data_IF_869389711685
#
_entry.id   IF_869389711685
#
_cell.length_a   1.000
_cell.length_b   1.000
_cell.length_c   1.000
_cell.angle_alpha   90.00
_cell.angle_beta   90.00
_cell.angle_gamma   90.00
#
_symmetry.space_group_name_H-M   'P 1'
#
loop_
_entity.id
_entity.type
_entity.pdbx_description
1 polymer ?
#
# COMPACT_ATOMS: atom_id res chain seq x y z
N UNK A 1 78.83 -41.85 30.97
CA UNK A 1 79.46 -40.85 29.99
C UNK A 1 78.80 -41.71 28.89
N UNK A 2 78.21 -40.73 27.73
CA UNK A 2 77.86 -40.91 26.50
C UNK A 2 76.06 -42.19 26.25
N UNK A 3 75.47 -41.35 25.59
CA UNK A 3 75.21 -40.39 24.01
C UNK A 3 73.82 -40.45 24.62
N UNK A 4 72.95 -39.12 24.04
CA UNK A 4 71.37 -38.99 23.99
C UNK A 4 71.23 -38.84 22.70
N UNK A 5 69.95 -39.52 22.41
CA UNK A 5 69.64 -39.55 20.95
C UNK A 5 67.83 -39.12 21.15
N UNK A 6 68.10 -37.85 20.50
CA UNK A 6 66.91 -37.26 20.06
C UNK A 6 66.30 -37.74 18.97
N UNK A 7 64.87 -37.77 19.79
CA UNK A 7 63.86 -38.47 18.49
C UNK A 7 62.82 -37.36 18.03
N UNK A 8 62.92 -36.61 17.37
CA UNK A 8 62.13 -35.59 16.76
C UNK A 8 60.88 -36.19 16.29
N UNK A 9 59.90 -35.83 17.37
CA UNK A 9 58.44 -36.50 16.87
C UNK A 9 57.64 -35.05 16.23
N UNK A 10 57.62 -35.29 14.93
CA UNK A 10 56.96 -34.33 14.40
C UNK A 10 55.21 -34.08 14.42
N UNK A 11 54.80 -32.61 14.95
CA UNK A 11 53.37 -32.24 15.07
C UNK A 11 52.62 -32.14 13.68
N UNK A 12 52.03 -33.03 13.64
CA UNK A 12 51.08 -32.78 12.23
C UNK A 12 49.70 -31.46 12.86
N UNK A 13 49.78 -30.72 12.22
CA UNK A 13 49.11 -29.58 12.01
C UNK A 13 47.81 -30.07 11.12
N UNK A 14 46.67 -30.27 12.31
CA UNK A 14 45.29 -30.43 11.52
C UNK A 14 44.57 -29.06 10.99
N UNK A 15 44.41 -28.46 9.71
CA UNK A 15 43.62 -27.66 9.45
C UNK A 15 42.10 -27.84 9.90
N UNK A 16 41.24 -27.33 10.59
CA UNK A 16 39.64 -27.55 10.60
C UNK A 16 39.44 -26.01 8.90
N UNK A 17 39.13 -26.98 8.10
CA UNK A 17 38.46 -26.36 7.01
C UNK A 17 36.67 -26.45 7.49
N UNK A 18 36.61 -25.00 8.27
CA UNK A 18 34.97 -25.06 8.67
C UNK A 18 34.44 -24.48 7.12
N UNK A 19 33.26 -24.86 5.85
CA UNK A 19 33.20 -24.59 5.21
C UNK A 19 31.44 -24.50 5.22
N UNK A 20 30.77 -23.46 5.33
CA UNK A 20 29.13 -23.54 4.89
C UNK A 20 27.90 -24.10 5.44
N UNK A 21 27.17 -24.14 6.10
CA UNK A 21 25.67 -24.12 6.40
C UNK A 21 25.14 -23.76 4.64
N UNK A 22 24.18 -23.91 4.09
CA UNK A 22 23.54 -23.84 3.25
C UNK A 22 22.21 -23.57 3.59
N UNK A 23 22.07 -22.31 4.42
CA UNK A 23 20.64 -22.13 4.68
C UNK A 23 19.36 -22.10 3.68
N UNK A 24 18.60 -22.68 3.66
CA UNK A 24 17.50 -22.97 2.74
C UNK A 24 16.61 -21.57 2.84
N UNK A 25 16.39 -20.40 1.47
CA UNK A 25 15.69 -19.46 1.68
C UNK A 25 14.54 -19.65 2.46
N UNK A 26 14.13 -19.16 3.54
CA UNK A 26 12.75 -18.65 3.49
C UNK A 26 12.32 -18.27 2.89
N UNK A 27 11.09 -18.10 1.94
CA UNK A 27 10.32 -17.17 1.48
C UNK A 27 9.70 -15.44 2.23
N UNK A 28 10.14 -14.59 2.10
CA UNK A 28 9.34 -13.45 2.58
C UNK A 28 10.90 -12.64 3.67
N UNK A 29 11.59 -11.77 2.89
CA UNK A 29 11.65 -10.21 3.20
C UNK A 29 12.47 -9.95 2.13
N UNK A 30 11.71 -9.74 1.11
CA UNK A 30 11.86 -7.84 0.18
C UNK A 30 12.78 -6.92 1.04
N UNK A 31 13.19 -6.91 2.06
CA UNK A 31 14.47 -5.88 2.67
C UNK A 31 15.38 -5.77 1.98
N UNK A 32 15.43 -5.03 0.22
CA UNK A 32 16.67 -4.40 -0.13
C UNK A 32 16.57 -3.45 0.12
N UNK A 33 17.69 -2.60 1.55
CA UNK A 33 18.27 -1.43 0.69
C UNK A 33 18.49 -0.50 -0.01
N UNK A 34 17.34 -0.75 -1.42
CA UNK A 34 17.66 0.23 -2.28
C UNK A 34 16.62 1.23 -1.97
N UNK A 35 17.08 1.93 -2.43
CA UNK A 35 15.93 3.81 -2.21
C UNK A 35 15.00 3.50 -3.31
N UNK A 36 14.11 3.00 -3.00
CA UNK A 36 12.90 2.69 -3.87
C UNK A 36 12.22 4.46 -4.10
N UNK A 37 11.60 5.03 -4.91
CA UNK A 37 11.11 6.33 -4.78
C UNK A 37 9.69 6.18 -5.27
N UNK A 38 8.54 7.09 -5.21
CA UNK A 38 6.91 7.10 -5.67
C UNK A 38 6.81 8.81 -6.15
N UNK A 39 6.30 8.65 -7.29
CA UNK A 39 6.37 10.55 -8.12
C UNK A 39 5.08 11.02 -7.64
N UNK A 40 3.98 10.08 -6.71
CA UNK A 40 2.85 10.53 -6.05
C UNK A 40 2.68 10.16 -4.78
N UNK A 41 1.59 10.39 -3.56
CA UNK A 41 1.03 10.06 -3.03
C UNK A 41 0.14 8.54 -3.11
N UNK A 42 0.19 8.62 -4.48
CA UNK A 42 -1.44 7.75 -4.87
C UNK A 42 0.25 6.62 -5.98
N UNK A 43 0.95 7.14 -6.45
CA UNK A 43 1.78 5.67 -6.71
C UNK A 43 2.61 4.85 -5.45
N UNK A 44 2.70 5.38 -4.64
CA UNK A 44 3.13 4.93 -3.03
C UNK A 44 2.00 4.01 -2.66
N UNK A 45 0.34 4.66 -2.43
CA UNK A 45 -0.24 3.69 -2.25
C UNK A 45 -0.57 2.60 -3.19
N UNK A 46 -0.50 2.91 -4.87
CA UNK A 46 -0.40 2.03 -5.49
C UNK A 46 0.85 0.82 -5.39
N UNK A 47 1.74 0.79 -5.07
CA UNK A 47 2.92 0.19 -4.67
C UNK A 47 2.58 -0.67 -3.38
N UNK A 48 2.32 0.15 -2.89
CA UNK A 48 2.46 -0.24 -1.13
C UNK A 48 1.63 -1.16 -0.86
N UNK A 49 0.43 -0.67 -0.97
CA UNK A 49 -0.76 -1.09 -0.72
C UNK A 49 -1.91 -1.98 -1.48
N UNK A 50 -1.42 -1.63 -3.12
CA UNK A 50 -2.53 -2.36 -4.05
C UNK A 50 -1.93 -3.47 -4.42
N UNK A 51 -0.48 -3.26 -4.97
CA UNK A 51 0.37 -4.61 -5.30
C UNK A 51 1.37 -5.46 -4.11
N UNK A 52 1.81 -4.42 -3.03
CA UNK A 52 2.47 -4.99 -2.08
C UNK A 52 1.31 -5.83 -1.27
N UNK A 53 -0.19 -5.65 -0.90
CA UNK A 53 -1.15 -6.61 -0.58
C UNK A 53 -1.95 -7.40 -1.26
N UNK A 54 -1.69 -7.62 -2.32
CA UNK A 54 -1.67 -8.58 -3.56
C UNK A 54 -3.77 -8.10 -4.20
N UNK A 55 -3.71 -6.76 -3.84
CA UNK A 55 -5.16 -6.67 -4.32
C UNK A 55 -5.18 -6.88 -5.59
N UNK A 56 -3.87 -6.67 -6.60
CA UNK A 56 -4.27 -6.88 -7.84
C UNK A 56 -4.14 -8.06 -8.80
N UNK A 57 -3.87 -9.27 -7.59
CA UNK A 57 -4.20 -10.16 -8.04
C UNK A 57 -5.09 -10.51 -9.04
N UNK A 58 -4.85 -11.16 -10.35
CA UNK A 58 -5.96 -11.18 -11.13
C UNK A 58 -7.07 -11.95 -10.51
N UNK A 59 -7.03 -12.47 -9.82
CA UNK A 59 -8.36 -13.53 -9.56
C UNK A 59 -9.58 -12.86 -8.61
N UNK A 60 -8.79 -11.62 -8.67
CA UNK A 60 -9.42 -10.42 -7.63
C UNK A 60 -10.00 -8.97 -8.09
N UNK A 61 -8.75 -8.16 -7.73
CA UNK A 61 -9.07 -6.51 -8.64
C UNK A 61 -7.97 -6.23 -8.95
N UNK A 62 -7.32 -7.91 -10.09
CA UNK A 62 -6.84 -7.52 -11.13
C UNK A 62 -7.76 -7.99 -12.84
N UNK A 63 -7.47 -9.26 -13.35
CA UNK A 63 -7.95 -9.50 -14.24
C UNK A 63 -9.62 -9.76 -14.40
N UNK A 64 -9.78 -10.35 -12.99
CA UNK A 64 -11.42 -10.84 -12.91
C UNK A 64 -12.02 -9.86 -12.54
N UNK A 65 -11.72 -8.53 -12.28
CA UNK A 65 -12.51 -7.39 -12.04
C UNK A 65 -13.32 -7.75 -10.92
N UNK A 66 -13.15 -8.24 -9.93
CA UNK A 66 -14.42 -8.56 -8.91
C UNK A 66 -14.99 -7.23 -8.22
N UNK A 67 -16.16 -7.33 -8.41
CA UNK A 67 -16.94 -6.09 -7.87
C UNK A 67 -16.98 -4.58 -8.85
N UNK A 68 -16.71 -5.30 -10.33
CA UNK A 68 -16.19 -4.20 -11.09
C UNK A 68 -15.37 -3.09 -10.82
N UNK A 69 -14.07 -3.48 -10.16
CA UNK A 69 -12.75 -2.63 -9.62
C UNK A 69 -11.89 -3.57 -10.15
N UNK A 70 -10.84 -2.64 -10.77
CA UNK A 70 -9.59 -2.79 -11.06
C UNK A 70 -8.73 -2.12 -10.56
N UNK A 71 -7.66 -2.40 -10.03
CA UNK A 71 -6.67 -1.97 -9.24
C UNK A 71 -5.02 -1.95 -9.31
N UNK A 72 -5.42 -2.37 -10.94
CA UNK A 72 -3.81 -2.23 -11.83
C UNK A 72 -3.72 -1.04 -12.25
N UNK A 73 -2.00 -0.30 -12.33
CA UNK A 73 -1.73 0.69 -12.27
C UNK A 73 -2.41 1.84 -13.60
N UNK A 74 -3.15 1.46 -14.63
CA UNK A 74 -3.42 1.74 -15.86
C UNK A 74 -5.10 2.41 -15.29
N UNK A 75 -5.70 1.63 -14.11
CA UNK A 75 -7.10 1.72 -14.55
C UNK A 75 -7.48 2.40 -12.74
N UNK A 76 -6.51 1.60 -11.70
CA UNK A 76 -7.28 2.38 -10.23
C UNK A 76 -7.67 3.31 -10.02
N UNK A 77 -6.81 4.53 -10.37
CA UNK A 77 -7.19 5.94 -9.87
C UNK A 77 -8.67 6.28 -10.56
N UNK A 78 -8.94 5.84 -11.66
CA UNK A 78 -10.13 6.05 -12.79
C UNK A 78 -11.24 4.95 -12.44
N UNK A 79 -11.26 3.90 -11.55
CA UNK A 79 -11.80 3.12 -10.88
C UNK A 79 -12.15 3.58 -9.45
N UNK A 80 -11.70 4.15 -9.20
CA UNK A 80 -12.04 4.22 -7.48
C UNK A 80 -12.60 5.75 -7.15
N UNK A 81 -11.84 6.74 -7.96
CA UNK A 81 -12.43 8.12 -7.70
C UNK A 81 -14.03 8.28 -7.69
N UNK A 82 -15.08 8.59 -7.22
CA UNK A 82 -16.15 9.05 -7.32
C UNK A 82 -17.19 7.90 -8.02
N UNK A 83 -16.61 6.68 -8.29
CA UNK A 83 -17.25 5.62 -8.86
C UNK A 83 -18.07 4.37 -7.78
N UNK A 84 -19.68 4.52 -8.00
CA UNK A 84 -20.22 3.75 -6.82
C UNK A 84 -19.54 2.13 -6.82
N UNK A 85 -19.62 1.74 -5.23
CA UNK A 85 -19.08 0.52 -4.94
C UNK A 85 -20.27 -0.08 -5.25
N UNK A 86 -20.29 -1.33 -5.15
CA UNK A 86 -21.22 -2.53 -5.78
C UNK A 86 -21.69 -3.08 -4.33
N UNK A 87 -20.76 -2.63 -2.98
CA UNK A 87 -21.30 -3.20 -2.09
C UNK A 87 -21.89 -2.13 -1.04
N UNK A 88 -22.31 -1.22 -1.21
CA UNK A 88 -22.96 -0.45 -0.10
C UNK A 88 -23.70 0.94 -0.96
N UNK A 89 -24.50 1.93 -0.39
CA UNK A 89 -24.70 3.29 -0.86
C UNK A 89 -23.92 4.27 -0.36
N UNK A 90 -22.71 3.92 -1.71
CA UNK A 90 -21.51 5.08 -1.19
C UNK A 90 -20.53 4.84 -2.20
N UNK A 91 -19.51 5.64 -2.71
CA UNK A 91 -18.79 5.30 -3.67
C UNK A 91 -17.55 4.81 -3.12
N UNK A 92 -16.58 4.17 -3.92
CA UNK A 92 -15.37 3.39 -3.80
C UNK A 92 -14.63 4.56 -2.86
N UNK A 93 -14.20 5.26 -3.47
CA UNK A 93 -12.89 6.72 -2.62
C UNK A 93 -14.06 7.96 -2.98
N UNK A 94 -14.32 8.37 -2.04
CA UNK A 94 -14.69 9.58 -1.66
C UNK A 94 -13.44 10.53 -1.19
N UNK A 95 -13.00 11.56 -2.13
CA UNK A 95 -12.45 12.25 -1.81
C UNK A 95 -12.10 13.56 -0.34
N UNK A 96 -11.64 13.51 0.02
CA UNK A 96 -11.57 14.25 1.60
C UNK A 96 -12.42 13.39 2.98
N UNK A 97 -12.99 12.45 2.70
CA UNK A 97 -13.73 11.33 3.90
C UNK A 97 -13.59 10.35 3.76
N UNK A 98 -12.27 9.41 4.43
CA UNK A 98 -11.91 7.94 4.13
C UNK A 98 -13.58 7.36 4.76
N UNK A 99 -14.15 8.04 5.97
CA UNK A 99 -15.60 7.48 6.28
C UNK A 99 -16.35 7.33 5.48
N UNK A 100 -16.23 7.80 4.71
CA UNK A 100 -17.47 7.91 3.19
C UNK A 100 -16.62 7.27 1.71
N UNK A 101 -15.82 6.45 2.78
CA UNK A 101 -14.79 5.66 1.30
C UNK A 101 -15.01 4.51 1.16
N UNK A 102 -15.74 3.33 0.42
CA UNK A 102 -15.91 2.16 0.93
C UNK A 102 -14.65 1.26 0.81
N UNK A 103 -13.71 1.79 0.22
CA UNK A 103 -12.46 1.19 0.21
C UNK A 103 -11.73 1.32 1.50
N UNK A 104 -11.84 2.41 2.30
CA UNK A 104 -11.02 2.43 3.44
C UNK A 104 -12.05 2.04 4.13
N UNK A 105 -12.96 1.82 4.53
CA UNK A 105 -13.92 0.97 5.26
C UNK A 105 -13.83 -0.37 5.32
N UNK A 106 -13.86 -0.64 4.03
CA UNK A 106 -13.24 -2.28 3.47
C UNK A 106 -11.55 -2.98 3.96
N UNK A 107 -11.02 -1.63 4.18
CA UNK A 107 -9.76 -2.21 4.51
C UNK A 107 -9.43 -1.96 6.08
N UNK A 108 -10.07 -1.20 6.69
CA UNK A 108 -10.05 -0.67 8.09
C UNK A 108 -10.84 -1.76 9.12
N UNK A 109 -11.70 -2.18 8.39
CA UNK A 109 -12.76 -3.31 9.34
C UNK A 109 -12.10 -4.57 10.18
N UNK A 110 -11.17 -4.92 9.84
CA UNK A 110 -9.92 -6.42 10.33
C UNK A 110 -9.11 -5.06 11.31
N UNK A 111 -8.09 -4.20 10.93
CA UNK A 111 -7.64 -3.53 11.81
C UNK A 111 -7.92 -2.95 13.22
N UNK A 112 -9.07 -1.95 12.79
CA UNK A 112 -10.10 -1.25 14.00
C UNK A 112 -11.17 -2.02 14.26
N UNK A 113 -11.34 -3.04 13.54
CA UNK A 113 -12.27 -4.00 14.55
C UNK A 113 -13.82 -3.81 14.62
N UNK A 114 -14.54 -3.46 13.58
CA UNK A 114 -15.64 -3.05 13.34
C UNK A 114 -16.07 -4.06 12.21
N UNK A 115 -17.93 -3.91 12.39
CA UNK A 115 -18.55 -5.01 11.11
C UNK A 115 -18.76 -4.13 10.03
N UNK A 116 -18.56 -4.44 9.12
CA UNK A 116 -19.28 -3.30 7.86
C UNK A 116 -20.51 -3.45 7.57
N UNK A 117 -21.33 -4.13 8.26
CA UNK A 117 -22.79 -3.96 8.22
C UNK A 117 -23.13 -3.25 9.02
N UNK A 118 -22.43 -2.13 10.23
CA UNK A 118 -22.83 -1.12 10.87
C UNK A 118 -22.38 0.17 10.33
N UNK A 119 -21.65 -0.04 9.03
CA UNK A 119 -21.66 1.02 8.22
C UNK A 119 -22.50 1.08 7.05
N UNK A 120 -22.98 -0.11 6.69
CA UNK A 120 -24.06 -0.22 5.23
C UNK A 120 -23.69 -0.94 4.19
N UNK A 121 -22.23 -1.45 4.63
CA UNK A 121 -21.22 -2.17 3.72
C UNK A 121 -21.89 -3.53 3.59
N UNK A 122 -22.07 -3.61 2.38
CA UNK A 122 -21.89 -5.49 2.13
C UNK A 122 -20.95 -6.13 2.17
N UNK A 123 -20.82 -7.60 2.01
CA UNK A 123 -19.89 -8.31 1.62
C UNK A 123 -19.19 -8.48 2.66
N UNK A 124 -17.50 -8.82 2.75
CA UNK A 124 -16.37 -9.17 3.76
C UNK A 124 -15.51 -8.29 3.77
N UNK A 125 -15.34 -7.97 4.88
CA UNK A 125 -13.16 -7.09 4.63
C UNK A 125 -12.59 -7.42 3.53
N UNK A 126 -11.33 -6.40 3.30
CA UNK A 126 -10.18 -6.53 3.00
C UNK A 126 -9.33 -6.36 3.14
N UNK A 127 -8.15 -7.29 3.12
CA UNK A 127 -8.02 -8.45 2.19
C UNK A 127 -9.00 -9.42 2.71
N UNK A 128 -9.15 -10.15 1.47
CA UNK A 128 -9.67 -11.66 1.93
C UNK A 128 -8.93 -12.64 2.70
N UNK A 129 -9.34 -13.79 3.68
CA UNK A 129 -8.82 -14.30 4.44
C UNK A 129 -8.27 -13.89 6.29
N UNK A 130 -7.57 -14.24 6.13
CA UNK A 130 -6.14 -13.86 7.60
C UNK A 130 -5.91 -12.46 7.42
N UNK A 131 -5.40 -11.73 5.98
CA UNK A 131 -4.64 -10.56 5.69
C UNK A 131 -5.41 -9.32 6.39
N UNK A 132 -4.51 -8.54 6.62
CA UNK A 132 -4.65 -7.47 7.56
C UNK A 132 -3.89 -6.64 7.01
N UNK A 133 -4.43 -5.26 6.38
CA UNK A 133 -3.47 -3.55 6.70
C UNK A 133 -3.18 -3.25 8.06
N UNK A 134 -1.84 -2.98 8.12
CA UNK A 134 -1.15 -2.18 9.21
C UNK A 134 -1.84 -0.94 9.17
N UNK A 135 -1.38 -0.57 10.49
CA UNK A 135 -2.25 1.09 10.75
C UNK A 135 -1.31 1.64 10.00
N UNK A 136 -0.13 1.85 9.83
CA UNK A 136 0.90 2.46 9.03
C UNK A 136 0.34 2.70 7.22
N UNK A 137 -0.36 1.14 6.87
CA UNK A 137 -0.96 1.37 5.58
C UNK A 137 -2.36 2.03 5.70
N UNK A 138 -2.82 1.93 6.62
CA UNK A 138 -4.35 2.48 6.62
C UNK A 138 -4.18 4.28 6.99
N UNK A 139 -3.08 4.77 7.38
CA UNK A 139 -2.63 5.83 7.80
C UNK A 139 -2.13 6.66 6.51
N UNK A 140 -1.15 5.74 5.51
CA UNK A 140 -0.80 6.41 4.56
C UNK A 140 -1.76 6.63 3.36
N UNK A 141 -3.22 5.21 3.40
CA UNK A 141 -4.44 5.53 2.84
C UNK A 141 -5.17 6.84 3.27
N UNK A 142 -5.24 7.04 4.62
CA UNK A 142 -6.27 7.80 4.87
C UNK A 142 -5.90 9.38 4.37
N UNK A 143 -4.24 9.52 5.03
CA UNK A 143 -3.31 10.68 4.80
C UNK A 143 -3.95 10.90 2.59
N UNK A 144 -3.92 9.99 1.98
CA UNK A 144 -4.01 10.34 0.65
C UNK A 144 -5.25 10.81 0.12
N UNK A 145 -6.40 9.95 0.83
CA UNK A 145 -7.76 10.25 1.03
C UNK A 145 -7.86 11.73 1.07
N UNK A 146 -7.93 12.30 2.28
CA UNK A 146 -7.67 13.46 3.20
C UNK A 146 -7.34 14.72 2.51
N UNK A 147 -6.36 14.07 1.93
CA UNK A 147 -5.62 15.20 1.49
C UNK A 147 -6.17 15.39 -0.17
N UNK A 148 -7.72 14.81 -0.27
CA UNK A 148 -8.47 15.23 -1.54
C UNK A 148 -7.98 13.83 -2.77
N UNK A 149 -7.52 12.98 -2.18
CA UNK A 149 -7.21 11.32 -3.63
C UNK A 149 -6.57 12.10 -4.51
N UNK A 150 -5.45 13.14 -4.66
CA UNK A 150 -5.01 13.45 -6.07
C UNK A 150 -4.26 12.15 -6.73
N UNK A 151 -3.80 12.52 -7.73
CA UNK A 151 -3.72 11.00 -8.60
C UNK A 151 -1.83 11.26 -8.60
N UNK A 152 -1.67 12.77 -8.59
CA UNK A 152 -0.23 12.78 -8.90
C UNK A 152 0.30 13.99 -7.89
N UNK A 153 1.16 14.14 -7.26
CA UNK A 153 1.75 14.77 -6.51
C UNK A 153 1.72 14.10 -4.99
N UNK A 154 2.25 15.00 -4.20
CA UNK A 154 2.37 14.06 -2.74
C UNK A 154 1.65 15.20 -1.92
N UNK A 155 0.53 14.27 -0.73
CA UNK A 155 0.20 14.94 -0.47
C UNK A 155 0.79 15.19 1.07
N UNK A 156 1.24 16.13 1.58
CA UNK A 156 2.20 16.80 2.72
C UNK A 156 1.68 15.82 3.94
N UNK A 157 2.83 15.20 4.74
CA UNK A 157 2.99 14.31 5.88
C UNK A 157 2.21 12.62 5.54
N UNK A 158 2.04 12.57 4.01
CA UNK A 158 2.59 11.58 3.76
C UNK A 158 3.29 10.16 3.98
N UNK A 159 4.19 11.16 3.49
CA UNK A 159 5.78 10.82 3.96
C UNK A 159 6.26 9.72 4.98
N UNK A 160 5.74 10.21 6.20
CA UNK A 160 5.91 9.57 7.59
C UNK A 160 4.95 8.18 7.02
N UNK A 161 4.13 8.09 6.55
CA UNK A 161 3.01 6.22 6.03
C UNK A 161 4.39 5.32 4.63
N UNK A 162 4.78 6.33 4.30
CA UNK A 162 5.45 5.69 2.68
C UNK A 162 6.93 4.70 3.14
N UNK A 163 6.56 3.85 2.43
CA UNK A 163 7.73 2.63 2.77
C UNK A 163 8.77 3.31 1.63
N UNK A 164 8.70 4.75 0.36
CA UNK A 164 9.19 4.61 -0.35
C UNK A 164 9.41 5.93 -0.23
N UNK A 165 10.47 6.97 -0.64
CA UNK A 165 10.86 8.54 -0.88
C UNK A 165 9.66 8.76 -1.91
N UNK A 166 9.17 9.78 -1.41
CA UNK A 166 8.10 10.75 -2.37
C UNK A 166 8.84 12.06 -2.88
N UNK A 167 8.76 11.99 -4.23
CA UNK A 167 9.74 13.06 -5.05
C UNK A 167 8.96 13.93 -5.68
N UNK A 168 8.00 14.02 -5.69
CA UNK A 168 6.55 14.60 -6.55
C UNK A 168 6.49 16.35 -5.64
N UNK A 169 6.03 16.99 -6.15
CA UNK A 169 5.67 18.76 -5.63
C UNK A 169 4.74 18.18 -4.83
N UNK A 170 4.48 19.09 -3.66
CA UNK A 170 3.22 18.96 -3.02
C UNK A 170 1.89 18.98 -3.46
N UNK A 171 1.22 18.43 -3.52
CA UNK A 171 -0.17 18.32 -4.04
C UNK A 171 -0.85 19.22 -2.85
N UNK A 172 -1.75 20.38 -3.42
CA UNK A 172 -2.42 21.39 -2.77
C UNK A 172 -3.72 20.48 -2.27
N UNK A 173 -3.94 20.69 -1.16
CA UNK A 173 -5.03 20.13 -0.19
C UNK A 173 -6.00 20.72 -0.89
N UNK A 174 -6.49 20.56 -1.76
CA UNK A 174 -7.77 20.68 -2.63
C UNK A 174 -8.86 19.74 -3.43
N UNK A 175 -9.69 19.49 -2.84
CA UNK A 175 -10.88 18.26 -3.45
C UNK A 175 -10.78 18.46 -4.73
N UNK A 176 -10.72 17.92 -5.89
CA UNK A 176 -11.05 17.84 -6.97
C UNK A 176 -12.58 18.74 -7.34
N UNK A 177 -12.64 19.44 -8.06
CA UNK A 177 -14.51 19.89 -8.39
C UNK A 177 -15.20 19.02 -9.06
N UNK A 178 -16.38 18.84 -8.23
CA UNK A 178 -17.14 18.04 -9.53
C UNK A 178 -17.23 18.56 -10.84
N UNK A 179 -17.56 18.03 -11.67
CA UNK A 179 -18.25 18.35 -12.70
C UNK A 179 -19.04 19.76 -12.80
N UNK A 180 -18.72 20.24 -13.56
CA UNK A 180 -20.07 21.67 -13.44
C UNK A 180 -21.30 21.40 -14.43
N UNK A 181 -22.54 21.66 -13.28
CA UNK A 181 -23.72 21.13 -13.64
C UNK A 181 -23.59 21.83 -15.56
N UNK A 182 -25.07 21.44 -16.10
CA UNK A 182 -25.88 21.64 -17.85
C UNK A 182 -26.22 23.34 -16.89
N UNK A 183 -25.70 24.57 -18.08
CA UNK A 183 -26.41 26.12 -17.78
C UNK A 183 -27.59 26.52 -17.15
N UNK A 184 -28.17 25.41 -17.75
CA UNK A 184 -29.94 25.00 -17.22
C UNK A 184 -30.49 24.76 -16.19
N UNK A 185 -29.47 24.00 -15.68
CA UNK A 185 -29.78 22.97 -14.39
C UNK A 185 -28.74 23.39 -13.06
N UNK A 186 -27.68 24.20 -13.43
CA UNK A 186 -27.28 25.40 -11.84
C UNK A 186 -26.51 25.60 -12.17
N UNK A 187 -25.65 26.18 -11.07
CA UNK A 187 -24.47 27.01 -11.36
C UNK A 187 -23.36 26.18 -10.06
N UNK A 188 -21.76 26.53 -10.50
CA UNK A 188 -21.13 25.81 -9.57
C UNK A 188 -19.99 27.34 -9.10
N UNK A 189 -19.92 26.64 -7.66
CA UNK A 189 -19.45 27.62 -6.92
C UNK A 189 -17.40 27.14 -6.67
N UNK A 190 -16.68 28.25 -6.78
CA UNK A 190 -15.81 27.84 -6.97
C UNK A 190 -15.18 28.39 -5.62
N UNK A 191 -14.54 27.60 -4.77
CA UNK A 191 -13.89 27.97 -3.27
C UNK A 191 -12.69 28.71 -4.08
N UNK A 192 -12.36 29.84 -3.67
CA UNK A 192 -10.79 30.47 -4.15
C UNK A 192 -9.84 29.66 -3.62
N UNK A 193 -8.30 30.01 -3.51
CA UNK A 193 -7.13 28.97 -2.71
C UNK A 193 -7.00 30.35 -1.56
N UNK A 194 -6.84 28.95 -0.42
CA UNK A 194 -6.60 29.70 0.86
C UNK A 194 -5.25 29.04 0.64
#
# INVERSE_FOLDING_TARGET
MKIVQYALAAFALFSFVACGSSEAAAPGTGGTDGKCDADSTFAQVQQQIFEGQGCTASACHGDAVQGGLDLRPDSAYASLIRVAASSGDMVRVFPGEQDLSALYQKVAAKTEGFELSSVGISGGAMPTGEGVLSDTDLSLLRAWIRGGAPETGVVAGSEEYSTCELRGEIAPNKIQPLPAPAVDEGVQFYSGGW
#
